data_IF_059380195921
#
_entry.id   IF_059380195921
#
_cell.length_a   1.000
_cell.length_b   1.000
_cell.length_c   1.000
_cell.angle_alpha   90.00
_cell.angle_beta   90.00
_cell.angle_gamma   90.00
#
_symmetry.space_group_name_H-M   'P 1'
#
loop_
_entity.id
_entity.type
_entity.pdbx_description
1 polymer ?
#
# COMPACT_ATOMS: atom_id res chain seq x y z
N UNK A 1 43.53 -11.25 -56.80
CA UNK A 1 41.88 -11.55 -55.89
C UNK A 1 42.40 -12.23 -54.48
N UNK A 2 42.34 -12.25 -53.41
CA UNK A 2 42.72 -12.79 -52.42
C UNK A 2 41.37 -12.84 -51.17
N UNK A 3 41.43 -13.85 -50.61
CA UNK A 3 40.42 -14.30 -49.58
C UNK A 3 39.97 -12.99 -48.48
N UNK A 4 39.35 -12.97 -48.43
CA UNK A 4 38.77 -11.99 -47.61
C UNK A 4 38.63 -11.89 -45.93
N UNK A 5 39.19 -13.54 -45.32
CA UNK A 5 39.42 -13.75 -44.30
C UNK A 5 41.06 -13.31 -43.32
N UNK A 6 41.89 -12.93 -44.19
CA UNK A 6 43.50 -13.02 -43.69
C UNK A 6 43.27 -11.38 -43.00
N UNK A 7 42.22 -10.43 -43.65
CA UNK A 7 42.02 -8.98 -43.01
C UNK A 7 41.55 -8.76 -41.88
N UNK A 8 40.83 -9.74 -40.79
CA UNK A 8 40.63 -9.82 -39.14
C UNK A 8 41.22 -10.28 -38.13
N UNK A 9 42.73 -11.04 -38.86
CA UNK A 9 43.43 -11.29 -37.81
C UNK A 9 44.49 -10.40 -37.85
N UNK A 10 45.13 -9.28 -38.33
CA UNK A 10 45.69 -7.97 -38.07
C UNK A 10 44.92 -7.60 -36.99
N UNK A 11 43.85 -7.33 -36.73
CA UNK A 11 43.07 -6.60 -35.41
C UNK A 11 43.71 -7.24 -33.99
N UNK A 12 43.82 -7.98 -33.86
CA UNK A 12 44.06 -9.07 -32.34
C UNK A 12 45.18 -8.71 -32.31
N UNK A 13 46.30 -8.32 -32.83
CA UNK A 13 47.97 -8.82 -32.43
C UNK A 13 48.25 -7.55 -31.97
N UNK A 14 47.93 -6.62 -31.55
CA UNK A 14 48.64 -5.43 -30.81
C UNK A 14 47.62 -5.06 -28.99
N UNK A 15 47.40 -6.39 -28.71
CA UNK A 15 47.55 -6.06 -27.17
C UNK A 15 47.92 -6.90 -26.30
N UNK A 16 49.21 -6.18 -26.09
CA UNK A 16 50.15 -6.58 -24.83
C UNK A 16 51.09 -5.64 -24.80
N UNK A 17 50.88 -4.36 -23.91
CA UNK A 17 51.71 -3.39 -23.19
C UNK A 17 50.96 -2.94 -22.85
N UNK A 18 50.17 -2.55 -21.64
CA UNK A 18 49.42 -1.07 -21.45
C UNK A 18 48.68 -1.60 -20.17
N UNK A 19 49.40 -1.69 -18.85
CA UNK A 19 48.83 -1.98 -17.63
C UNK A 19 47.62 -1.06 -17.01
N UNK A 20 46.96 -1.23 -16.56
CA UNK A 20 45.49 -0.45 -16.22
C UNK A 20 46.27 -0.09 -14.79
N UNK A 21 46.20 0.89 -14.71
CA UNK A 21 45.95 2.01 -12.30
C UNK A 21 45.39 1.44 -11.96
N UNK A 22 45.47 0.60 -11.25
CA UNK A 22 45.13 -0.03 -9.90
C UNK A 22 44.75 1.03 -8.78
N UNK A 23 43.83 0.91 -8.02
CA UNK A 23 43.31 1.56 -6.85
C UNK A 23 43.88 1.55 -5.70
N UNK A 24 44.51 2.59 -5.34
CA UNK A 24 45.14 2.37 -4.07
C UNK A 24 44.65 1.20 -2.54
N UNK A 25 45.07 0.63 -2.45
CA UNK A 25 44.80 -0.42 -1.03
C UNK A 25 45.11 0.62 -0.04
N UNK A 26 43.79 0.99 0.48
CA UNK A 26 43.68 0.95 2.33
C UNK A 26 43.23 0.14 2.61
N UNK A 27 43.65 -0.72 3.40
CA UNK A 27 43.28 -2.04 4.40
C UNK A 27 42.96 -1.39 5.56
N UNK A 28 41.94 -0.62 6.07
CA UNK A 28 41.57 -0.76 7.37
C UNK A 28 40.08 -1.69 7.24
N UNK A 29 40.22 -2.71 7.88
CA UNK A 29 39.22 -3.50 8.18
C UNK A 29 37.86 -2.79 8.97
N UNK A 30 36.56 -2.37 8.41
CA UNK A 30 36.14 -1.69 9.46
C UNK A 30 34.56 -2.70 8.69
N UNK A 31 34.26 -3.48 9.60
CA UNK A 31 33.29 -4.39 9.35
C UNK A 31 31.84 -4.22 8.57
N UNK A 32 31.45 -5.71 7.62
CA UNK A 32 30.03 -5.81 7.96
C UNK A 32 29.04 -5.69 8.89
N UNK A 33 29.02 -4.53 8.78
CA UNK A 33 27.46 -4.22 9.92
C UNK A 33 26.85 -3.71 9.33
N UNK A 34 25.57 -4.17 8.43
CA UNK A 34 24.57 -3.39 7.80
C UNK A 34 23.58 -3.57 9.21
N UNK A 35 23.74 -2.64 10.12
CA UNK A 35 22.80 -2.50 11.37
C UNK A 35 21.85 -1.54 10.86
N UNK A 36 21.03 -2.79 9.95
CA UNK A 36 19.65 -1.83 9.88
C UNK A 36 19.02 -1.93 11.18
N UNK A 37 19.44 -1.00 12.23
CA UNK A 37 18.81 -0.82 13.42
C UNK A 37 18.00 0.25 13.40
N UNK A 38 16.67 -0.16 12.72
CA UNK A 38 15.55 0.74 12.44
C UNK A 38 15.60 1.06 13.70
N UNK A 39 15.50 2.28 14.92
CA UNK A 39 15.47 2.95 15.68
C UNK A 39 14.26 3.54 15.34
N UNK A 40 12.58 3.25 15.67
CA UNK A 40 11.41 3.49 15.51
C UNK A 40 11.34 4.38 16.63
N UNK A 41 11.19 6.02 17.25
CA UNK A 41 10.32 6.69 17.60
C UNK A 41 9.07 6.56 18.38
N UNK A 42 8.37 6.63 19.37
CA UNK A 42 6.96 6.79 19.53
C UNK A 42 7.39 8.30 20.30
N UNK A 43 6.12 8.50 20.34
CA UNK A 43 5.51 10.14 20.73
C UNK A 43 4.02 9.66 21.26
N UNK A 44 3.72 10.59 22.17
CA UNK A 44 2.76 10.36 23.33
C UNK A 44 2.28 11.63 22.91
N UNK A 45 0.92 11.68 22.63
CA UNK A 45 -0.02 12.71 22.18
C UNK A 45 -1.67 12.97 22.91
N UNK A 46 -1.87 13.72 24.28
CA UNK A 46 -2.64 14.14 25.11
C UNK A 46 -3.96 14.76 24.69
N UNK A 47 -3.96 15.23 23.07
CA UNK A 47 -5.19 15.42 22.52
C UNK A 47 -6.00 14.35 22.55
N UNK A 48 -7.25 14.86 22.58
CA UNK A 48 -8.43 13.77 22.19
C UNK A 48 -8.89 13.94 21.09
N UNK A 49 -8.58 12.52 20.19
CA UNK A 49 -8.81 12.82 18.95
C UNK A 49 -10.11 11.58 18.66
N UNK A 50 -10.81 11.04 17.83
CA UNK A 50 -10.98 10.33 17.07
C UNK A 50 -9.80 9.20 16.09
N UNK A 51 -10.15 7.82 16.15
CA UNK A 51 -8.62 6.88 15.77
C UNK A 51 -8.28 8.26 14.24
N UNK A 52 -9.39 8.53 13.22
CA UNK A 52 -9.38 9.11 11.84
C UNK A 52 -8.45 10.36 12.18
N UNK A 53 -8.76 11.09 12.81
CA UNK A 53 -8.35 12.50 13.22
C UNK A 53 -7.05 12.48 13.33
N UNK A 54 -6.87 11.33 14.46
CA UNK A 54 -5.34 11.12 15.20
C UNK A 54 -4.60 10.60 14.38
N UNK A 55 -4.74 9.59 13.04
CA UNK A 55 -4.38 9.14 12.02
C UNK A 55 -4.03 10.47 11.30
N UNK A 56 -4.86 11.25 10.50
CA UNK A 56 -4.87 12.10 9.69
C UNK A 56 -4.08 12.99 10.32
N UNK A 57 -3.42 13.84 11.77
CA UNK A 57 -2.96 14.22 12.40
C UNK A 57 -1.41 13.92 12.52
N UNK A 58 -1.13 12.80 12.69
CA UNK A 58 0.00 12.00 12.83
C UNK A 58 0.32 12.18 11.46
N UNK A 59 -0.62 11.78 10.49
CA UNK A 59 0.24 11.73 8.87
C UNK A 59 0.54 13.25 8.32
N UNK A 60 -0.08 14.25 8.94
CA UNK A 60 -0.13 15.29 8.54
C UNK A 60 1.29 16.00 9.28
N UNK A 61 1.69 15.79 10.75
CA UNK A 61 2.26 16.27 11.76
C UNK A 61 3.94 15.52 11.94
N UNK A 62 3.43 14.31 11.66
CA UNK A 62 4.57 13.10 12.02
C UNK A 62 4.59 12.35 10.83
N UNK A 63 4.65 10.86 11.20
CA UNK A 63 4.84 9.78 9.85
C UNK A 63 3.29 9.13 10.17
N UNK A 64 2.96 8.18 11.09
CA UNK A 64 1.53 7.77 10.98
C UNK A 64 1.63 7.34 12.80
N UNK A 65 -0.43 6.56 12.55
CA UNK A 65 -0.21 6.19 14.13
C UNK A 65 0.76 5.20 14.54
N UNK A 66 1.08 4.78 15.69
CA UNK A 66 2.06 3.33 15.82
C UNK A 66 1.62 2.28 15.57
N UNK A 67 2.93 1.77 14.60
CA UNK A 67 2.79 0.06 14.49
C UNK A 67 3.57 -0.88 15.76
N UNK A 68 2.92 -1.87 16.29
CA UNK A 68 3.20 -2.29 17.38
C UNK A 68 4.11 -3.85 16.50
N UNK A 69 5.38 -4.38 16.45
CA UNK A 69 5.84 -4.97 15.48
C UNK A 69 6.69 -5.99 16.22
N UNK A 70 6.82 -5.80 17.66
CA UNK A 70 7.36 -6.99 18.82
C UNK A 70 7.22 -6.13 20.28
N UNK A 71 7.04 -6.72 21.04
CA UNK A 71 6.96 -6.39 22.20
C UNK A 71 7.91 -5.65 23.37
N UNK A 72 9.16 -5.60 22.28
CA UNK A 72 10.00 -4.65 22.78
C UNK A 72 9.44 -3.26 22.23
N UNK A 73 8.46 -3.02 21.19
CA UNK A 73 7.88 -1.40 20.99
C UNK A 73 6.91 -1.30 21.93
N UNK A 74 6.09 -2.35 22.13
CA UNK A 74 4.92 -2.76 23.33
C UNK A 74 5.19 -2.08 24.50
N UNK A 75 6.42 -2.44 25.21
CA UNK A 75 7.25 -2.00 26.01
C UNK A 75 7.41 -0.64 25.87
N UNK A 76 8.22 0.10 25.42
CA UNK A 76 8.53 1.39 24.80
C UNK A 76 6.85 2.36 24.84
N UNK A 77 6.21 1.93 24.29
CA UNK A 77 4.59 2.55 24.42
C UNK A 77 4.33 2.66 25.47
N UNK A 78 4.32 1.20 26.25
CA UNK A 78 3.48 1.58 27.78
C UNK A 78 4.59 2.35 28.62
N UNK A 79 5.79 2.26 28.11
CA UNK A 79 6.86 3.00 29.15
C UNK A 79 6.22 4.70 29.41
N UNK A 80 6.17 4.82 28.20
CA UNK A 80 5.69 6.13 27.32
C UNK A 80 4.57 7.10 28.04
N UNK A 81 3.52 5.96 27.99
CA UNK A 81 2.28 6.23 28.03
C UNK A 81 1.83 6.46 29.58
N UNK A 82 0.59 7.36 30.30
CA UNK A 82 0.49 8.15 31.53
C UNK A 82 -0.31 6.25 31.78
N UNK A 83 0.08 6.06 33.06
CA UNK A 83 -0.94 4.77 33.42
C UNK A 83 -2.50 5.17 33.26
N UNK A 84 -3.35 4.10 33.16
CA UNK A 84 -4.85 4.18 33.58
C UNK A 84 -5.48 4.74 32.09
N UNK A 85 -4.97 5.13 30.91
CA UNK A 85 -5.47 5.54 30.17
C UNK A 85 -5.88 4.63 29.31
N UNK A 86 -6.27 5.09 27.89
CA UNK A 86 -6.16 4.30 26.41
C UNK A 86 -5.88 5.02 25.07
N UNK A 87 -5.06 4.95 24.59
CA UNK A 87 -4.47 5.64 23.45
C UNK A 87 -4.77 4.89 21.94
N UNK A 88 -4.61 4.88 20.94
CA UNK A 88 -4.86 5.41 19.61
C UNK A 88 -3.71 4.31 19.12
N UNK A 89 -3.68 2.88 18.57
CA UNK A 89 -2.32 2.83 17.60
C UNK A 89 -3.02 2.39 16.14
N UNK A 90 -1.98 2.36 15.07
CA UNK A 90 -2.18 2.12 13.72
C UNK A 90 -2.70 0.80 13.60
N UNK A 91 -2.95 0.17 14.24
CA UNK A 91 -3.78 -1.27 13.95
C UNK A 91 -5.15 -0.62 13.45
N UNK A 92 -5.45 -0.93 12.60
CA UNK A 92 -7.01 -1.26 12.44
C UNK A 92 -7.64 -2.14 11.47
N UNK A 93 -8.46 -2.25 11.74
CA UNK A 93 -9.71 -3.44 11.13
C UNK A 93 -10.30 -3.35 9.73
N UNK A 94 -10.05 -3.34 8.35
CA UNK A 94 -10.74 -2.67 7.14
C UNK A 94 -11.19 -4.03 6.61
N UNK A 95 -12.54 -4.02 6.54
CA UNK A 95 -13.01 -5.32 6.45
C UNK A 95 -14.11 -5.31 5.09
N UNK A 96 -13.97 -3.99 3.97
CA UNK A 96 -15.27 -3.91 2.87
C UNK A 96 -14.55 -4.94 1.74
N UNK A 97 -15.27 -4.72 0.89
CA UNK A 97 -15.45 -5.99 -0.11
C UNK A 97 -16.16 -5.84 -0.88
N UNK A 98 -15.85 -5.57 -2.45
CA UNK A 98 -16.81 -5.69 -3.38
C UNK A 98 -17.42 -6.80 -3.90
N UNK A 99 -18.66 -7.03 -4.18
CA UNK A 99 -19.77 -7.52 -4.55
C UNK A 99 -18.91 -8.58 -5.29
N UNK A 100 -18.53 -8.07 -6.13
CA UNK A 100 -17.46 -8.54 -7.68
C UNK A 100 -16.19 -9.49 -7.13
N UNK A 101 -16.05 -8.85 -5.96
CA UNK A 101 -14.42 -9.75 -5.69
C UNK A 101 -13.25 -8.76 -5.77
N UNK A 102 -13.66 -7.52 -6.40
CA UNK A 102 -12.40 -6.67 -6.94
C UNK A 102 -11.86 -5.95 -5.35
N UNK A 103 -10.67 -5.84 -5.53
CA UNK A 103 -10.08 -5.56 -4.66
C UNK A 103 -9.76 -3.86 -4.70
N UNK A 104 -9.93 -2.71 -3.90
CA UNK A 104 -9.86 -1.72 -3.80
C UNK A 104 -9.57 -0.42 -2.63
N UNK A 105 -8.46 -0.17 -2.48
CA UNK A 105 -8.08 0.83 -1.74
C UNK A 105 -8.98 1.82 -1.17
N UNK A 106 -9.81 2.61 -2.22
CA UNK A 106 -10.62 3.63 -2.32
C UNK A 106 -11.18 3.63 -1.05
N UNK A 107 -11.74 4.49 0.29
CA UNK A 107 -12.79 4.78 1.15
C UNK A 107 -13.01 6.15 0.89
N UNK A 108 -13.87 5.98 0.43
CA UNK A 108 -14.60 7.26 -0.01
C UNK A 108 -16.27 8.01 1.12
N UNK A 109 -15.53 7.48 2.59
CA UNK A 109 -16.37 7.12 3.48
C UNK A 109 -17.37 9.20 3.59
N UNK A 110 -18.36 9.27 4.19
CA UNK A 110 -18.79 10.14 4.73
C UNK A 110 -17.95 10.35 5.83
N UNK A 111 -17.76 11.77 7.08
CA UNK A 111 -17.41 12.03 8.21
C UNK A 111 -18.05 11.01 9.19
N UNK A 112 -17.43 10.40 9.94
CA UNK A 112 -18.01 9.17 10.81
C UNK A 112 -18.11 7.99 10.67
N UNK A 113 -18.42 7.79 9.13
CA UNK A 113 -18.73 6.27 8.72
C UNK A 113 -17.29 5.81 8.12
N UNK A 114 -17.35 4.01 8.15
CA UNK A 114 -18.10 3.51 8.31
C UNK A 114 -18.52 3.25 10.22
N UNK A 115 -19.84 3.47 10.51
CA UNK A 115 -19.86 3.09 12.09
C UNK A 115 -20.54 2.32 12.30
N UNK A 116 -20.77 1.41 12.08
CA UNK A 116 -21.64 -0.12 12.22
C UNK A 116 -22.80 0.23 13.31
N UNK A 117 -23.71 0.98 12.96
CA UNK A 117 -24.38 1.00 14.00
C UNK A 117 -25.34 0.15 14.04
N UNK A 118 -25.20 -0.21 16.02
CA UNK A 118 -25.99 -1.32 16.48
C UNK A 118 -25.00 -2.50 16.04
N UNK A 119 -24.12 -2.89 15.41
CA UNK A 119 -23.23 -3.76 14.76
C UNK A 119 -24.11 -4.39 13.63
N UNK A 120 -24.88 -4.21 13.50
CA UNK A 120 -25.67 -4.60 12.10
C UNK A 120 -25.69 -3.74 10.77
N UNK A 121 -24.68 -2.86 10.23
CA UNK A 121 -24.89 -2.28 9.12
C UNK A 121 -23.10 -2.54 8.27
N UNK A 122 -23.57 -3.68 7.01
CA UNK A 122 -22.34 -4.37 6.72
C UNK A 122 -22.55 -3.96 5.20
N UNK A 123 -23.51 -2.90 4.67
CA UNK A 123 -23.89 -3.14 3.30
C UNK A 123 -23.92 -1.33 2.99
N UNK A 124 -23.41 -1.54 1.59
CA UNK A 124 -22.75 0.43 1.52
C UNK A 124 -23.81 1.29 0.48
N UNK A 125 -24.37 2.15 1.43
CA UNK A 125 -24.74 2.90 0.27
C UNK A 125 -23.92 4.36 -0.29
N UNK A 126 -23.62 5.02 -1.54
CA UNK A 126 -23.40 5.96 -2.01
C UNK A 126 -24.54 7.12 -1.92
N UNK A 127 -24.10 8.12 -0.57
CA UNK A 127 -25.15 9.23 -0.48
C UNK A 127 -24.80 10.69 -1.73
N UNK A 128 -25.65 10.75 -2.42
CA UNK A 128 -25.06 11.77 -3.37
C UNK A 128 -25.73 12.77 -3.19
N UNK A 129 -26.39 13.01 -1.82
CA UNK A 129 -26.15 14.31 -1.63
C UNK A 129 -24.92 15.15 -0.85
N UNK A 130 -24.55 13.82 -0.37
CA UNK A 130 -22.48 14.10 -0.01
C UNK A 130 -21.62 13.73 -0.66
N UNK A 131 -21.80 14.48 -1.98
CA UNK A 131 -20.80 14.01 -3.27
C UNK A 131 -20.32 12.36 -3.64
N UNK A 132 -21.53 11.80 -3.20
CA UNK A 132 -21.62 10.11 -3.77
C UNK A 132 -20.46 9.46 -2.40
N UNK A 133 -20.08 10.29 -1.15
CA UNK A 133 -19.83 9.60 -0.23
C UNK A 133 -20.42 8.58 -0.04
N UNK A 134 -19.71 7.59 0.74
CA UNK A 134 -20.06 5.93 1.36
C UNK A 134 -20.59 6.39 2.78
N UNK A 135 -22.00 5.90 3.14
CA UNK A 135 -21.97 5.37 4.61
C UNK A 135 -22.53 3.69 4.23
N UNK A 136 -22.16 3.19 5.75
CA UNK A 136 -22.76 1.64 6.09
C UNK A 136 -23.77 2.28 6.06
N UNK A 137 -25.15 1.06 6.09
CA UNK A 137 -26.37 0.60 6.18
C UNK A 137 -26.65 -0.33 6.23
N UNK A 138 -27.91 -1.19 7.47
CA UNK A 138 -28.08 -2.46 7.31
C UNK A 138 -28.63 -3.24 5.82
N UNK A 139 -28.62 -4.28 5.47
CA UNK A 139 -28.33 -4.58 4.02
C UNK A 139 -29.92 -4.59 3.85
N UNK A 140 -31.43 -4.53 5.01
CA UNK A 140 -32.46 -5.18 4.77
C UNK A 140 -32.91 -3.74 4.43
N UNK A 141 -32.41 -2.43 4.33
CA UNK A 141 -32.91 -1.31 4.06
C UNK A 141 -32.89 -1.16 2.43
N UNK A 142 -33.95 -0.60 2.16
CA UNK A 142 -34.72 -0.43 0.73
C UNK A 142 -34.10 1.06 0.88
N UNK A 143 -33.09 0.63 -0.75
CA UNK A 143 -32.43 1.94 -1.54
C UNK A 143 -32.68 1.96 -3.13
N UNK A 144 -32.69 2.98 -3.79
CA UNK A 144 -32.53 2.67 -5.04
C UNK A 144 -31.02 1.89 -5.58
N UNK A 145 -30.98 1.63 -6.06
CA UNK A 145 -29.70 1.33 -7.02
C UNK A 145 -29.26 1.51 -7.96
N UNK A 146 -27.61 1.70 -8.76
CA UNK A 146 -27.14 1.52 -9.85
C UNK A 146 -26.57 -0.22 -10.14
N UNK A 147 -27.21 -0.45 -11.53
CA UNK A 147 -26.26 -1.95 -12.13
C UNK A 147 -25.47 -1.09 -12.87
N UNK A 148 -24.54 -1.92 -13.10
CA UNK A 148 -23.37 -2.41 -14.05
C UNK A 148 -23.57 -3.66 -14.99
N UNK A 149 -24.32 -3.45 -16.10
CA UNK A 149 -25.06 -5.26 -17.00
C UNK A 149 -23.63 -4.75 -18.10
N UNK A 150 -22.87 -5.78 -17.74
CA UNK A 150 -21.89 -6.16 -19.45
C UNK A 150 -22.86 -6.38 -20.24
N UNK A 151 -23.66 -6.13 -21.28
CA UNK A 151 -24.00 -6.84 -22.39
C UNK A 151 -23.49 -7.25 -23.37
N UNK A 152 -22.59 -8.87 -23.15
CA UNK A 152 -22.25 -9.27 -24.39
C UNK A 152 -23.09 -9.63 -25.43
N UNK A 153 -23.27 -8.66 -26.40
CA UNK A 153 -24.25 -9.07 -27.67
C UNK A 153 -23.52 -10.45 -28.38
N UNK A 154 -23.63 -12.00 -28.07
CA UNK A 154 -22.87 -12.32 -29.16
C UNK A 154 -22.91 -11.90 -30.69
N UNK A 155 -21.92 -11.73 -31.14
CA UNK A 155 -22.10 -11.94 -32.39
C UNK A 155 -21.75 -13.26 -32.97
N UNK A 156 -23.40 -14.24 -33.08
CA UNK A 156 -23.40 -15.20 -33.89
C UNK A 156 -25.38 -15.44 -34.38
N UNK A 157 -25.12 -15.07 -35.66
CA UNK A 157 -26.38 -15.58 -36.40
C UNK A 157 -26.67 -14.66 -37.88
N UNK A 158 -26.17 -14.74 -38.51
CA UNK A 158 -25.74 -14.34 -40.12
C UNK A 158 -24.89 -15.18 -41.02
N UNK A 159 -24.59 -16.74 -40.51
CA UNK A 159 -24.53 -17.81 -41.63
C UNK A 159 -24.76 -19.01 -41.37
N UNK A 160 -25.95 -19.23 -41.72
CA UNK A 160 -26.31 -20.30 -42.10
C UNK A 160 -26.78 -20.48 -43.40
N UNK A 161 -26.03 -21.30 -44.46
CA UNK A 161 -26.34 -22.31 -44.97
C UNK A 161 -27.18 -21.50 -46.46
N UNK A 162 -26.54 -21.15 -46.91
CA UNK A 162 -26.86 -21.52 -48.79
C UNK A 162 -25.78 -22.57 -49.34
N UNK A 163 -26.17 -23.78 -49.18
CA UNK A 163 -25.63 -24.43 -50.37
C UNK A 163 -26.10 -24.22 -51.81
#
# INVERSE_FOLDING_TARGET
MLRPHLIQILAYMLFLQGSVPSPPNITTTLEYGLFSGSTRTFVYIDNLMTWTEAQSYCRLRYTDLASVRNMTENQKIDDLVPRGIRVWIGLFRDSWKWTNGSNSSLRYWTIIEPNNLMGHESCVAANFLLNAKWEDWTCDSMKEFLDFCFMFYSHQLLNKDYV
#
